data_IF_608506869605
#
_entry.id   IF_608506869605
#
_cell.length_a   1.000
_cell.length_b   1.000
_cell.length_c   1.000
_cell.angle_alpha   90.00
_cell.angle_beta   90.00
_cell.angle_gamma   90.00
#
_symmetry.space_group_name_H-M   'P 1'
#
loop_
_entity.id
_entity.type
_entity.pdbx_description
1 polymer ?
#
# COMPACT_ATOMS: atom_id res chain seq x y z
N UNK A 1 -30.77 0.26 -2.60
CA UNK A 1 -29.97 0.01 -2.67
C UNK A 1 -29.04 0.02 -2.71
N UNK A 2 -29.05 -0.12 -2.35
CA UNK A 2 -27.75 -0.37 -2.66
C UNK A 2 -26.75 -0.55 -2.21
N UNK A 3 -26.30 -1.06 -2.42
CA UNK A 3 -25.61 -1.03 -1.80
C UNK A 3 -24.53 -1.20 -2.45
N UNK A 4 -24.17 -1.21 -2.08
CA UNK A 4 -22.77 -0.98 -2.43
C UNK A 4 -22.19 -1.56 -2.40
N UNK A 5 -21.76 -2.03 -3.10
CA UNK A 5 -20.87 -2.33 -3.00
C UNK A 5 -20.20 -2.39 -2.85
N UNK A 6 -19.50 -1.93 -2.23
CA UNK A 6 -18.34 -2.22 -2.74
C UNK A 6 -17.92 -3.01 -2.46
N UNK A 7 -17.78 -3.36 -1.48
CA UNK A 7 -17.32 -3.78 -1.22
C UNK A 7 -16.80 -4.85 -2.07
N UNK A 8 -16.51 -4.99 -2.49
CA UNK A 8 -16.36 -5.69 -2.96
C UNK A 8 -15.06 -5.30 -3.54
N UNK A 9 -15.64 -5.02 -3.64
CA UNK A 9 -14.68 -4.89 -4.24
C UNK A 9 -13.31 -4.96 -3.58
N UNK A 10 -13.03 -4.69 -2.48
CA UNK A 10 -12.09 -4.87 -2.18
C UNK A 10 -11.93 -5.94 -1.75
N UNK A 11 -11.92 -6.81 -1.60
CA UNK A 11 -11.30 -8.07 -1.21
C UNK A 11 -10.48 -8.49 -2.48
N UNK A 12 -10.28 -8.43 -3.27
CA UNK A 12 -9.43 -8.88 -4.22
C UNK A 12 -7.92 -7.51 -4.23
N UNK A 13 -8.60 -6.48 -4.16
CA UNK A 13 -7.59 -5.45 -3.82
C UNK A 13 -6.82 -5.82 -2.21
N UNK A 14 -5.55 -5.00 -2.53
CA UNK A 14 -4.69 -4.78 -1.40
C UNK A 14 -5.64 -3.72 -0.45
N UNK A 15 -5.82 -3.86 0.68
CA UNK A 15 -6.41 -2.86 1.64
C UNK A 15 -5.24 -1.91 1.91
N UNK A 16 -5.65 -0.50 1.25
CA UNK A 16 -4.95 0.57 1.63
C UNK A 16 -5.23 1.76 2.39
N UNK A 17 -4.25 2.15 3.20
CA UNK A 17 -4.91 3.33 4.48
C UNK A 17 -4.04 4.42 4.54
N UNK A 18 -4.53 5.26 3.98
CA UNK A 18 -3.81 6.46 4.08
C UNK A 18 -3.38 7.20 5.54
N UNK A 19 -2.11 7.00 5.56
CA UNK A 19 -1.55 7.14 6.95
C UNK A 19 -1.22 8.63 7.26
N UNK A 20 -0.62 9.50 6.04
CA UNK A 20 -0.68 10.87 5.76
C UNK A 20 -0.34 11.37 4.67
N UNK A 21 -0.27 12.43 4.10
CA UNK A 21 -0.55 13.10 3.27
C UNK A 21 0.15 12.38 1.98
N UNK A 22 1.16 11.68 1.83
CA UNK A 22 2.05 11.00 1.34
C UNK A 22 2.34 9.46 1.38
N UNK A 23 1.83 9.08 2.36
CA UNK A 23 2.17 7.82 3.25
C UNK A 23 0.88 6.93 2.98
N UNK A 24 0.61 5.68 2.57
CA UNK A 24 0.00 4.78 2.45
C UNK A 24 0.42 3.36 3.14
N UNK A 25 -0.64 2.83 4.01
CA UNK A 25 0.00 2.01 4.31
C UNK A 25 -0.76 0.50 3.10
N UNK A 26 0.22 -0.69 3.10
CA UNK A 26 -0.20 -1.53 2.48
C UNK A 26 -0.85 -3.39 3.22
N UNK A 27 -2.13 -3.49 3.30
CA UNK A 27 -2.55 -4.37 4.29
C UNK A 27 -3.11 -5.32 3.54
N UNK A 28 -2.85 -6.69 4.67
CA UNK A 28 -3.76 -7.85 3.93
C UNK A 28 -4.50 -7.88 5.44
N UNK A 29 -5.09 -9.18 5.48
CA UNK A 29 -6.08 -9.30 5.66
C UNK A 29 -6.48 -8.93 7.46
N UNK A 30 -4.96 -9.78 8.18
CA UNK A 30 -4.59 -9.05 8.86
C UNK A 30 -3.69 -8.51 9.71
N UNK A 31 -2.62 -7.96 8.80
CA UNK A 31 -1.09 -8.08 8.83
C UNK A 31 -0.90 -6.71 8.07
N UNK A 32 0.10 -5.35 8.41
CA UNK A 32 0.19 -4.93 7.63
C UNK A 32 1.96 -5.29 6.70
N UNK A 33 1.48 -5.32 5.14
CA UNK A 33 2.60 -5.90 4.51
C UNK A 33 3.74 -4.69 4.33
N UNK A 34 3.61 -3.47 4.21
CA UNK A 34 4.33 -2.30 4.27
C UNK A 34 3.88 -1.31 3.78
N UNK A 35 4.51 -0.40 3.02
CA UNK A 35 3.96 0.89 2.96
C UNK A 35 4.59 1.83 1.78
N UNK A 36 4.18 2.63 1.49
CA UNK A 36 4.00 3.36 -0.04
C UNK A 36 4.33 4.40 0.45
N UNK A 37 5.55 5.38 0.50
CA UNK A 37 5.03 6.57 0.64
C UNK A 37 5.82 7.51 -1.23
N UNK A 38 5.12 8.38 -1.82
CA UNK A 38 5.74 9.67 -2.34
C UNK A 38 6.41 10.29 -1.94
N UNK A 39 7.54 10.23 -2.96
CA UNK A 39 8.40 11.32 -2.82
C UNK A 39 8.82 11.97 -4.34
N UNK A 40 8.39 13.06 -4.39
CA UNK A 40 8.39 14.07 -5.57
C UNK A 40 7.86 13.16 -6.72
N UNK A 41 8.31 12.58 -7.59
CA UNK A 41 7.36 12.11 -8.53
C UNK A 41 7.12 10.13 -8.55
N UNK A 42 8.29 9.90 -7.78
CA UNK A 42 8.04 8.39 -7.47
C UNK A 42 7.56 7.81 -6.08
N UNK A 43 7.12 6.58 -5.84
CA UNK A 43 6.57 6.01 -5.04
C UNK A 43 7.88 5.19 -4.79
N UNK A 44 8.16 4.53 -3.20
CA UNK A 44 8.77 4.21 -2.91
C UNK A 44 8.05 3.32 -2.19
N UNK A 45 8.20 1.85 -2.01
CA UNK A 45 7.71 0.58 -1.33
C UNK A 45 8.60 0.37 -0.19
N UNK A 46 8.12 0.22 0.97
CA UNK A 46 8.85 -0.25 2.10
C UNK A 46 7.78 -1.21 2.33
N UNK A 47 8.89 -2.43 3.06
CA UNK A 47 8.61 -4.15 3.33
C UNK A 47 8.42 -3.61 5.04
N UNK A 48 7.79 -4.29 5.60
CA UNK A 48 7.80 -4.39 7.12
C UNK A 48 6.15 -4.10 7.80
N UNK A 49 6.17 -4.08 8.54
CA UNK A 49 4.61 -4.28 9.96
C UNK A 49 4.57 -3.06 9.96
N UNK A 50 6.00 -2.00 10.49
CA UNK A 50 6.32 -0.62 11.38
C UNK A 50 6.50 -0.12 10.26
N UNK A 51 6.19 1.04 10.02
CA UNK A 51 7.09 2.18 9.48
C UNK A 51 8.15 2.91 9.88
N UNK A 52 8.52 2.87 10.81
CA UNK A 52 9.48 3.02 11.61
C UNK A 52 10.76 2.01 11.16
N UNK A 53 10.56 0.58 11.24
CA UNK A 53 11.38 -0.30 10.89
C UNK A 53 11.40 -0.85 9.18
N UNK A 54 10.36 -0.05 8.77
CA UNK A 54 9.94 -0.96 7.25
C UNK A 54 11.76 -0.39 6.51
N UNK A 55 11.76 -1.28 5.56
CA UNK A 55 13.03 -1.47 4.67
C UNK A 55 12.36 -1.01 3.32
N UNK A 56 12.99 0.09 2.53
CA UNK A 56 12.68 0.03 1.00
C UNK A 56 13.28 -0.99 0.53
N UNK A 57 12.27 -1.58 -0.92
CA UNK A 57 12.66 -2.77 -1.58
C UNK A 57 12.36 -2.35 -3.10
N UNK A 58 11.65 -1.47 -2.84
CA UNK A 58 12.03 -0.58 -4.75
C UNK A 58 11.61 0.85 -5.02
N UNK A 59 11.52 1.50 -6.00
CA UNK A 59 11.32 2.78 -6.40
C UNK A 59 10.25 2.55 -7.42
N UNK A 60 9.10 3.34 -7.99
CA UNK A 60 8.19 3.11 -8.84
C UNK A 60 7.68 4.63 -9.10
N UNK A 61 7.45 4.65 -10.27
CA UNK A 61 7.04 6.15 -11.09
C UNK A 61 5.45 5.65 -11.01
N UNK A 62 4.91 4.97 -10.81
CA UNK A 62 3.42 4.62 -10.41
C UNK A 62 2.91 4.03 -9.02
N UNK A 63 1.72 4.59 -8.50
CA UNK A 63 1.50 3.81 -7.30
C UNK A 63 1.05 2.46 -7.38
N UNK A 64 0.32 2.26 -8.37
CA UNK A 64 -0.02 0.35 -8.34
C UNK A 64 1.05 -0.14 -8.55
N UNK A 65 2.31 -0.33 -9.24
CA UNK A 65 3.63 -0.73 -9.23
C UNK A 65 4.49 -0.64 -8.06
N UNK A 66 4.44 0.31 -7.12
CA UNK A 66 4.63 0.49 -5.76
C UNK A 66 4.09 -0.72 -4.35
N UNK A 67 3.12 -0.24 -4.88
CA UNK A 67 2.26 -1.25 -4.22
C UNK A 67 1.94 -3.07 -4.54
N UNK A 68 2.24 -3.09 -5.87
CA UNK A 68 2.36 -4.60 -6.16
C UNK A 68 3.76 -5.41 -5.79
N UNK A 69 4.36 -4.30 -5.63
CA UNK A 69 6.00 -4.61 -5.08
C UNK A 69 6.18 -4.57 -3.83
N UNK A 70 4.98 -4.53 -2.94
CA UNK A 70 4.74 -4.12 -1.73
C UNK A 70 4.20 -5.91 -1.39
N UNK A 71 3.45 -6.37 -2.46
CA UNK A 71 2.71 -7.10 -1.83
C UNK A 71 3.40 -8.37 -2.50
N UNK A 72 4.46 -8.85 -3.34
CA UNK A 72 4.97 -9.69 -3.92
C UNK A 72 5.99 -9.60 -3.22
N UNK A 73 6.57 -8.71 -2.01
CA UNK A 73 7.53 -9.28 -1.10
C UNK A 73 7.55 -9.92 -0.28
#
# INVERSE_FOLDING_TARGET
MVIFPEKRSSKSTADLSLISDDTWAVLSENDTLGFVVRAGEIYVALSGSDLHHAVEISQKHRFDEAVASVRRH
#
